data_IF_187094393743
#
_entry.id   IF_187094393743
#
_cell.length_a   1.000
_cell.length_b   1.000
_cell.length_c   1.000
_cell.angle_alpha   90.00
_cell.angle_beta   90.00
_cell.angle_gamma   90.00
#
_symmetry.space_group_name_H-M   'P 1'
#
loop_
_entity.id
_entity.type
_entity.pdbx_description
1 polymer ?
#
# COMPACT_ATOMS: atom_id res chain seq x y z
N UNK A 1 -5.36 7.29 -16.88
CA UNK A 1 -5.16 6.50 -15.17
C UNK A 1 -6.63 6.53 -14.89
N UNK A 2 -7.78 7.32 -14.81
CA UNK A 2 -8.81 7.17 -14.45
C UNK A 2 -9.39 5.83 -14.99
N UNK A 3 -9.43 5.96 -15.91
CA UNK A 3 -10.11 4.98 -17.26
C UNK A 3 -9.93 3.55 -16.68
N UNK A 4 -8.42 2.86 -15.90
CA UNK A 4 -8.00 1.94 -15.67
C UNK A 4 -8.18 1.51 -14.60
N UNK A 5 -8.23 2.73 -13.21
CA UNK A 5 -8.93 2.64 -12.09
C UNK A 5 -10.82 2.19 -11.88
N UNK A 6 -11.41 2.58 -13.11
CA UNK A 6 -12.63 2.88 -13.42
C UNK A 6 -13.09 1.43 -13.99
N UNK A 7 -12.33 0.60 -14.72
CA UNK A 7 -12.09 -0.47 -15.21
C UNK A 7 -12.20 -1.80 -14.18
N UNK A 8 -11.21 -1.65 -13.75
CA UNK A 8 -10.37 -2.60 -12.48
C UNK A 8 -11.34 -2.10 -11.55
N UNK A 9 -12.12 -1.29 -11.03
CA UNK A 9 -13.35 -1.23 -9.93
C UNK A 9 -14.60 -2.03 -10.80
N UNK A 10 -15.12 -2.16 -11.69
CA UNK A 10 -15.96 -2.62 -12.63
C UNK A 10 -15.88 -4.08 -12.43
N UNK A 11 -14.51 -4.40 -12.94
CA UNK A 11 -14.01 -6.38 -12.73
C UNK A 11 -13.83 -6.50 -11.32
N UNK A 12 -13.47 -6.23 -10.55
CA UNK A 12 -13.88 -6.40 -9.12
C UNK A 12 -15.12 -6.37 -8.55
N UNK A 13 -15.99 -6.04 -8.84
CA UNK A 13 -17.36 -6.11 -9.06
C UNK A 13 -18.28 -7.01 -9.32
N UNK A 14 -17.72 -7.37 -10.73
CA UNK A 14 -18.39 -8.06 -11.38
C UNK A 14 -17.90 -9.94 -11.36
N UNK A 15 -16.24 -9.65 -10.26
CA UNK A 15 -15.75 -10.80 -10.08
C UNK A 15 -16.72 -11.38 -8.59
N UNK A 16 -16.36 -10.19 -7.92
CA UNK A 16 -17.32 -10.93 -6.31
C UNK A 16 -18.81 -11.05 -6.74
N UNK A 17 -19.37 -10.21 -7.72
CA UNK A 17 -20.65 -11.00 -7.81
C UNK A 17 -20.80 -12.50 -8.45
N UNK A 18 -19.82 -12.92 -9.36
CA UNK A 18 -20.18 -13.71 -9.91
C UNK A 18 -19.52 -15.11 -8.66
N UNK A 19 -18.31 -14.86 -8.31
CA UNK A 19 -18.21 -15.49 -6.47
C UNK A 19 -19.43 -15.56 -5.77
N UNK A 20 -20.27 -14.33 -5.84
CA UNK A 20 -21.35 -14.32 -4.56
C UNK A 20 -22.43 -15.49 -5.28
N UNK A 21 -22.82 -15.12 -6.61
CA UNK A 21 -23.73 -16.08 -7.26
C UNK A 21 -23.24 -16.91 -6.80
N UNK A 22 -21.95 -17.85 -7.60
CA UNK A 22 -21.69 -19.25 -7.07
C UNK A 22 -21.94 -19.42 -6.62
N UNK A 23 -21.47 -19.16 -4.80
CA UNK A 23 -21.48 -19.94 -3.68
C UNK A 23 -22.92 -20.09 -3.30
N UNK A 24 -24.09 -19.16 -4.00
CA UNK A 24 -25.49 -19.44 -3.90
C UNK A 24 -25.93 -20.30 -4.47
N UNK A 25 -25.37 -20.24 -5.60
CA UNK A 25 -25.59 -21.89 -6.93
C UNK A 25 -25.17 -23.12 -5.71
N UNK A 26 -24.18 -23.07 -6.11
CA UNK A 26 -23.67 -24.11 -5.11
C UNK A 26 -24.43 -24.74 -3.79
N UNK A 27 -24.89 -23.77 -2.56
CA UNK A 27 -25.32 -24.01 -1.73
C UNK A 27 -27.06 -24.41 -2.24
N UNK A 28 -27.84 -24.02 -2.93
CA UNK A 28 -29.12 -24.12 -3.58
C UNK A 28 -28.81 -25.41 -3.92
N UNK A 29 -27.94 -25.95 -5.02
CA UNK A 29 -27.62 -27.12 -5.89
C UNK A 29 -27.31 -28.18 -4.22
N UNK A 30 -26.25 -27.98 -3.34
CA UNK A 30 -25.89 -28.86 -2.03
C UNK A 30 -27.72 -29.00 -1.47
N UNK A 31 -28.65 -28.44 -1.08
CA UNK A 31 -29.41 -28.28 -0.21
C UNK A 31 -30.67 -29.05 -1.75
N UNK A 32 -31.01 -28.65 -2.31
CA UNK A 32 -31.93 -29.12 -3.33
C UNK A 32 -31.63 -30.64 -4.40
N UNK A 33 -31.52 -31.55 -3.06
CA UNK A 33 -31.33 -33.20 -3.39
C UNK A 33 -32.50 -33.26 -3.78
N UNK A 34 -31.94 -33.41 -5.27
CA UNK A 34 -32.93 -33.69 -6.46
C UNK A 34 -32.02 -33.98 -7.61
N UNK A 35 -31.79 -35.04 -8.01
CA UNK A 35 -30.69 -35.61 -9.22
C UNK A 35 -30.76 -34.30 -10.17
N UNK A 36 -29.85 -34.19 -11.15
CA UNK A 36 -30.15 -33.57 -12.58
C UNK A 36 -29.31 -31.83 -12.61
N UNK A 37 -28.72 -31.35 -11.00
CA UNK A 37 -27.85 -30.39 -12.01
C UNK A 37 -26.10 -31.40 -12.59
N UNK A 38 -26.46 -31.27 -13.94
CA UNK A 38 -25.46 -31.97 -14.20
C UNK A 38 -23.97 -32.04 -13.70
N UNK A 39 -23.08 -32.73 -13.50
CA UNK A 39 -21.93 -32.92 -12.92
C UNK A 39 -20.95 -31.72 -13.88
N UNK A 40 -21.16 -31.92 -15.48
CA UNK A 40 -20.81 -30.91 -16.33
C UNK A 40 -20.94 -29.50 -16.00
N UNK A 41 -22.39 -28.90 -15.29
CA UNK A 41 -23.11 -27.45 -14.99
C UNK A 41 -22.08 -26.92 -13.97
N UNK A 42 -21.93 -27.94 -12.82
CA UNK A 42 -20.49 -27.58 -11.39
C UNK A 42 -18.88 -27.85 -12.24
N UNK A 43 -18.50 -28.39 -13.24
CA UNK A 43 -17.98 -28.30 -13.65
C UNK A 43 -16.92 -26.74 -14.01
N UNK A 44 -18.09 -26.84 -15.04
CA UNK A 44 -17.68 -25.34 -16.02
C UNK A 44 -17.84 -23.71 -15.02
N UNK A 45 -19.08 -24.04 -14.16
CA UNK A 45 -19.14 -22.59 -12.96
C UNK A 45 -17.48 -22.69 -11.70
N UNK A 46 -17.07 -24.08 -11.69
CA UNK A 46 -15.99 -24.08 -11.21
C UNK A 46 -14.35 -23.52 -11.70
N UNK A 47 -14.41 -23.80 -13.00
CA UNK A 47 -13.35 -23.36 -13.88
C UNK A 47 -13.37 -22.03 -13.94
N UNK A 48 -14.89 -21.31 -14.28
CA UNK A 48 -14.81 -20.12 -14.36
C UNK A 48 -14.24 -19.63 -13.36
N UNK A 49 -14.91 -19.60 -11.54
CA UNK A 49 -14.57 -19.06 -10.89
C UNK A 49 -12.70 -19.67 -10.51
N UNK A 50 -12.38 -20.38 -11.05
CA UNK A 50 -10.83 -20.42 -11.16
C UNK A 50 -10.43 -19.95 -12.04
N UNK A 51 -10.99 -19.91 -13.14
CA UNK A 51 -10.34 -18.74 -14.02
C UNK A 51 -10.34 -16.78 -13.48
N UNK A 52 -11.10 -16.70 -12.80
CA UNK A 52 -11.92 -15.02 -12.49
C UNK A 52 -10.67 -15.37 -10.74
N UNK A 53 -10.44 -16.20 -10.54
CA UNK A 53 -9.31 -15.89 -9.15
C UNK A 53 -7.87 -16.01 -9.74
N UNK A 54 -7.75 -16.54 -11.00
CA UNK A 54 -6.51 -16.91 -11.33
C UNK A 54 -5.89 -15.28 -12.48
N UNK A 55 -6.64 -14.94 -12.71
CA UNK A 55 -6.63 -13.68 -13.49
C UNK A 55 -6.53 -12.43 -12.50
N UNK A 56 -6.91 -12.66 -11.27
CA UNK A 56 -7.31 -11.58 -10.25
C UNK A 56 -5.83 -11.77 -9.64
N UNK A 57 -5.17 -12.54 -9.00
CA UNK A 57 -3.85 -13.59 -8.66
C UNK A 57 -2.96 -13.04 -9.71
N UNK A 58 -2.98 -13.10 -11.05
CA UNK A 58 -1.90 -12.97 -11.84
C UNK A 58 -1.49 -11.21 -12.05
N UNK A 59 -3.05 -10.48 -12.14
CA UNK A 59 -2.80 -8.91 -12.46
C UNK A 59 -2.10 -8.53 -10.91
N UNK A 60 -2.39 -8.82 -9.80
CA UNK A 60 -1.99 -8.48 -8.59
C UNK A 60 -0.47 -8.52 -8.91
N UNK A 61 0.19 -9.90 -9.32
CA UNK A 61 1.46 -10.27 -9.46
C UNK A 61 2.05 -9.75 -10.58
N UNK A 62 1.77 -9.41 -11.79
CA UNK A 62 2.18 -7.92 -12.69
C UNK A 62 2.66 -6.38 -12.09
N UNK A 63 1.47 -6.36 -10.87
CA UNK A 63 1.32 -4.89 -10.37
C UNK A 63 2.56 -4.58 -9.67
N UNK A 64 2.82 -6.04 -8.91
CA UNK A 64 3.78 -5.87 -8.01
C UNK A 64 5.16 -5.96 -8.40
N UNK A 65 5.42 -6.52 -9.92
CA UNK A 65 6.76 -6.75 -10.78
C UNK A 65 6.78 -4.72 -11.09
N UNK A 66 5.72 -4.54 -11.58
CA UNK A 66 5.82 -3.27 -12.31
C UNK A 66 6.22 -2.07 -11.20
N UNK A 67 5.76 -2.25 -9.64
CA UNK A 67 5.84 -1.58 -8.78
C UNK A 67 7.30 -1.80 -8.16
N UNK A 68 7.91 -2.59 -8.56
CA UNK A 68 9.45 -2.52 -7.87
C UNK A 68 10.32 -2.49 -9.21
N UNK A 69 9.68 -2.26 -10.28
CA UNK A 69 10.75 -1.86 -11.45
C UNK A 69 10.64 -0.08 -11.48
N UNK A 70 9.40 0.42 -10.87
CA UNK A 70 9.54 1.97 -10.47
C UNK A 70 10.39 1.98 -9.46
N UNK A 71 10.51 1.51 -8.36
CA UNK A 71 11.50 1.65 -7.46
C UNK A 71 12.71 1.04 -7.76
N UNK A 72 13.11 0.78 -7.95
CA UNK A 72 14.08 0.61 -8.71
C UNK A 72 14.80 1.60 -9.64
N UNK A 73 13.96 1.99 -10.65
CA UNK A 73 14.38 2.87 -11.47
C UNK A 73 14.64 4.64 -10.91
N UNK A 74 13.35 4.63 -9.97
CA UNK A 74 13.17 5.73 -9.00
C UNK A 74 13.52 5.68 -8.04
N UNK A 75 14.47 5.57 -7.61
CA UNK A 75 14.72 5.38 -6.19
C UNK A 75 14.53 6.82 -5.30
N UNK A 76 14.44 7.43 -5.87
CA UNK A 76 13.91 9.34 -5.42
C UNK A 76 14.21 10.34 -6.54
N UNK A 77 13.90 11.43 -6.11
CA UNK A 77 13.97 12.91 -6.13
C UNK A 77 14.22 13.73 -5.90
N UNK A 78 15.17 14.87 -6.18
CA UNK A 78 15.69 15.95 -5.14
C UNK A 78 15.65 15.24 -3.49
N UNK A 79 16.64 14.44 -3.19
CA UNK A 79 16.57 13.85 -1.67
C UNK A 79 17.53 14.55 -0.76
N UNK A 80 17.78 15.56 -1.10
CA UNK A 80 18.99 16.34 -0.25
C UNK A 80 18.01 17.52 0.17
N UNK A 81 17.25 17.80 -0.16
CA UNK A 81 15.95 18.99 -0.02
C UNK A 81 15.01 18.55 1.16
N UNK A 82 13.91 19.26 1.51
CA UNK A 82 12.91 19.05 2.43
C UNK A 82 12.01 18.00 1.34
N UNK A 83 11.81 16.85 1.92
CA UNK A 83 11.02 15.94 0.72
C UNK A 83 10.32 14.52 1.41
N UNK A 84 9.49 13.71 0.62
CA UNK A 84 8.57 13.00 1.06
C UNK A 84 9.54 11.70 1.07
N UNK A 85 9.36 11.12 2.31
CA UNK A 85 9.64 9.83 2.52
C UNK A 85 8.94 8.22 2.33
N UNK A 86 9.13 7.56 1.31
CA UNK A 86 8.23 6.77 0.90
C UNK A 86 9.30 5.01 1.75
N UNK A 87 8.15 5.04 3.23
CA UNK A 87 8.93 3.70 3.54
C UNK A 87 8.43 2.73 3.30
N UNK A 88 9.29 1.82 3.40
CA UNK A 88 9.11 -0.03 2.67
C UNK A 88 9.06 -0.55 3.91
N UNK A 89 8.93 -1.36 4.55
CA UNK A 89 8.96 -2.13 5.59
C UNK A 89 9.03 -3.65 5.20
N UNK A 90 10.09 -3.99 5.80
CA UNK A 90 10.24 -5.78 5.15
C UNK A 90 10.04 -6.38 6.44
N UNK A 91 8.71 -7.28 7.05
CA UNK A 91 8.43 -7.96 8.12
C UNK A 91 9.53 -9.64 7.78
N UNK A 92 8.85 -9.64 6.97
CA UNK A 92 10.34 -11.19 6.39
C UNK A 92 11.70 -10.33 5.67
N UNK A 93 12.82 -10.76 6.41
CA UNK A 93 14.01 -10.45 5.28
C UNK A 93 13.86 -10.82 4.13
N UNK A 94 14.60 -9.95 3.08
CA UNK A 94 15.05 -9.89 1.94
C UNK A 94 14.99 -11.54 1.33
N UNK A 95 14.16 -11.90 1.22
CA UNK A 95 14.16 -13.96 1.30
C UNK A 95 15.04 -13.96 -0.09
N UNK A 96 16.28 -14.66 0.15
CA UNK A 96 17.39 -15.01 -0.70
C UNK A 96 16.69 -15.71 -1.78
N UNK A 97 16.74 -15.35 -2.74
CA UNK A 97 16.15 -16.05 -4.19
C UNK A 97 15.74 -16.93 -4.55
N UNK A 98 15.58 -17.75 -3.94
CA UNK A 98 15.66 -19.46 -3.98
C UNK A 98 14.54 -20.05 -4.34
N UNK A 99 13.39 -19.43 -4.03
CA UNK A 99 11.84 -19.74 -4.75
C UNK A 99 11.17 -18.39 -5.14
N UNK A 100 10.95 -18.93 -6.72
CA UNK A 100 10.27 -17.87 -7.40
C UNK A 100 9.02 -17.24 -6.60
N UNK A 101 8.30 -18.10 -6.10
CA UNK A 101 7.25 -17.71 -5.57
C UNK A 101 7.65 -17.05 -3.47
N UNK A 102 8.66 -17.00 -3.86
CA UNK A 102 8.99 -16.22 -2.09
C UNK A 102 9.13 -14.77 -2.32
N UNK A 103 10.10 -14.68 -3.68
CA UNK A 103 10.08 -13.57 -4.11
C UNK A 103 8.32 -12.60 -4.61
N UNK A 104 7.67 -12.97 -4.50
CA UNK A 104 6.46 -12.61 -4.29
C UNK A 104 5.71 -11.83 -3.43
N UNK A 105 6.11 -12.77 -2.39
CA UNK A 105 5.70 -13.01 -0.99
C UNK A 105 6.12 -11.74 -0.46
N UNK A 106 7.51 -11.28 -0.82
CA UNK A 106 7.99 -10.19 -0.26
C UNK A 106 7.87 -9.27 -0.86
N UNK A 107 7.69 -8.58 -2.18
CA UNK A 107 7.27 -7.69 -2.89
C UNK A 107 5.29 -7.29 -2.70
N UNK A 108 4.61 -8.78 -2.52
CA UNK A 108 2.90 -8.38 -2.77
C UNK A 108 2.78 -7.66 -1.95
N UNK A 109 3.33 -8.04 -0.86
CA UNK A 109 2.29 -6.77 0.67
C UNK A 109 2.86 -6.14 0.74
N UNK A 110 1.84 -5.20 0.64
CA UNK A 110 1.60 -3.72 1.00
C UNK A 110 2.45 -2.75 0.28
N UNK A 111 3.00 -3.03 -1.15
CA UNK A 111 3.95 -1.96 -1.97
C UNK A 111 2.66 -1.38 -2.87
N UNK A 112 1.27 -1.75 -3.05
CA UNK A 112 0.28 -1.36 -4.22
C UNK A 112 -0.14 0.19 -3.43
N UNK A 113 0.32 1.10 -4.76
CA UNK A 113 0.09 2.17 -4.71
C UNK A 113 1.22 2.90 -4.60
N UNK A 114 2.10 2.46 -3.93
CA UNK A 114 4.01 2.79 -4.56
C UNK A 114 3.85 3.58 -5.78
N UNK A 115 3.71 3.11 -7.13
CA UNK A 115 3.74 3.53 -8.02
C UNK A 115 2.84 4.66 -8.52
N UNK A 116 1.70 4.91 -7.95
CA UNK A 116 1.09 6.38 -7.83
C UNK A 116 1.54 7.16 -7.21
N UNK A 117 2.28 7.11 -5.98
CA UNK A 117 2.71 8.49 -5.65
C UNK A 117 4.11 8.66 -6.03
N UNK A 118 4.80 7.68 -6.76
CA UNK A 118 6.12 7.77 -7.58
C UNK A 118 5.74 8.72 -8.82
N UNK A 119 4.91 7.91 -9.44
CA UNK A 119 3.95 8.64 -10.61
C UNK A 119 3.68 10.38 -10.53
N UNK A 120 2.99 10.49 -9.42
CA UNK A 120 2.03 11.82 -9.00
C UNK A 120 3.98 12.82 -8.61
N UNK A 121 4.61 12.51 -7.97
CA UNK A 121 5.48 13.15 -7.34
C UNK A 121 6.50 13.97 -8.88
N UNK A 122 7.10 12.65 -9.29
CA UNK A 122 7.75 13.09 -10.82
C UNK A 122 6.78 14.05 -11.78
N UNK A 123 5.04 13.60 -11.71
CA UNK A 123 4.49 14.16 -12.88
C UNK A 123 3.84 15.82 -12.58
N UNK A 124 4.02 15.83 -10.62
CA UNK A 124 3.89 17.07 -10.55
C UNK A 124 4.74 18.68 -11.17
N UNK A 125 4.01 19.39 -11.57
CA UNK A 125 5.09 20.72 -11.26
C UNK A 125 4.73 21.95 -10.55
N UNK A 126 5.91 22.51 -10.37
CA UNK A 126 7.26 21.34 -10.24
C UNK A 126 7.13 20.15 -9.77
N UNK A 127 8.61 18.92 -10.04
CA UNK A 127 8.68 17.62 -9.66
C UNK A 127 8.58 17.97 -7.91
N UNK A 128 7.84 16.93 -7.51
CA UNK A 128 8.17 16.70 -5.59
C UNK A 128 9.39 16.28 -5.24
N UNK A 129 9.80 16.61 -4.01
CA UNK A 129 10.75 16.02 -3.67
C UNK A 129 10.41 14.42 -3.73
N UNK A 130 11.11 13.40 -3.00
CA UNK A 130 11.26 12.39 -2.53
C UNK A 130 12.45 11.33 -2.27
N UNK A 131 12.36 10.14 -1.81
CA UNK A 131 13.00 9.23 -1.60
C UNK A 131 12.20 8.36 -0.97
N UNK A 132 12.31 7.02 -1.52
CA UNK A 132 12.32 5.59 -1.01
C UNK A 132 13.01 4.87 0.05
N UNK A 133 12.48 4.37 0.58
CA UNK A 133 13.61 3.99 1.98
C UNK A 133 13.31 2.74 2.05
N UNK A 134 13.72 1.32 1.08
CA UNK A 134 13.45 0.24 1.93
C UNK A 134 14.26 -0.31 2.74
N UNK A 135 13.56 -0.79 4.11
CA UNK A 135 13.79 -0.69 5.53
C UNK A 135 13.56 -2.23 5.93
N UNK A 136 14.70 -3.02 6.58
CA UNK A 136 14.84 -4.04 7.00
C UNK A 136 15.01 -4.12 8.59
N UNK A 137 15.38 -3.29 8.94
CA UNK A 137 15.21 -2.99 10.74
C UNK A 137 14.69 -1.77 11.05
N UNK A 138 14.88 -1.80 13.08
CA UNK A 138 14.20 -0.44 13.40
C UNK A 138 14.91 0.74 13.29
N UNK A 139 16.54 0.65 12.93
CA UNK A 139 17.45 1.93 13.06
C UNK A 139 16.96 2.13 11.20
N UNK A 140 17.11 1.60 10.32
CA UNK A 140 17.04 2.03 9.22
C UNK A 140 15.72 3.30 9.23
N UNK A 141 14.29 2.78 9.25
CA UNK A 141 13.29 3.10 9.74
C UNK A 141 13.46 4.27 10.40
N UNK A 142 13.63 4.57 11.55
CA UNK A 142 14.22 5.98 12.42
C UNK A 142 14.71 6.87 11.79
N UNK A 143 15.52 6.52 10.40
CA UNK A 143 16.16 7.54 9.94
C UNK A 143 15.40 8.47 9.48
N UNK A 144 14.28 8.01 8.34
CA UNK A 144 13.45 9.45 7.72
C UNK A 144 12.29 9.36 8.68
N UNK A 145 12.05 9.31 9.90
CA UNK A 145 11.22 9.68 10.69
C UNK A 145 11.51 10.25 11.74
N UNK A 146 12.80 10.13 12.12
CA UNK A 146 13.49 11.60 13.42
C UNK A 146 14.26 12.52 12.36
N UNK A 147 14.60 12.30 11.17
CA UNK A 147 14.64 13.43 10.25
C UNK A 147 13.99 14.68 10.00
N UNK A 148 14.48 15.81 10.27
CA UNK A 148 13.68 17.13 10.07
C UNK A 148 13.34 17.81 8.90
N UNK A 149 14.60 16.88 7.77
CA UNK A 149 14.36 17.14 6.31
C UNK A 149 13.38 16.05 5.64
N UNK A 150 12.51 15.14 6.72
CA UNK A 150 11.35 14.81 5.91
C UNK A 150 9.91 15.00 6.50
N UNK A 151 9.07 16.14 5.78
CA UNK A 151 7.80 16.45 6.22
C UNK A 151 6.85 15.90 5.65
N UNK A 152 7.17 14.98 5.28
CA UNK A 152 5.85 14.17 5.17
C UNK A 152 6.24 12.07 4.70
N UNK A 153 5.54 11.78 5.48
CA UNK A 153 6.29 10.03 5.37
C UNK A 153 5.02 9.46 5.16
N UNK A 154 4.98 8.23 4.04
CA UNK A 154 4.23 6.77 3.78
C UNK A 154 4.83 5.71 3.76
N UNK A 155 4.18 5.10 5.12
CA UNK A 155 4.45 3.93 5.33
C UNK A 155 4.15 2.84 4.55
N UNK A 156 4.80 1.77 3.92
CA UNK A 156 3.78 0.48 3.60
C UNK A 156 4.43 -1.04 4.22
N UNK A 157 3.80 -1.84 4.86
CA UNK A 157 4.34 -2.52 5.28
C UNK A 157 3.54 -3.66 6.15
N UNK A 158 3.90 -4.32 6.83
CA UNK A 158 3.51 -4.94 8.01
C UNK A 158 3.76 -4.72 9.42
N UNK A 159 2.09 -4.72 10.49
CA UNK A 159 2.14 -3.83 11.50
C UNK A 159 0.96 -4.06 12.31
N UNK A 160 0.60 -2.97 13.88
CA UNK A 160 -0.03 -2.66 14.04
C UNK A 160 -0.42 -0.83 13.99
N UNK A 161 -1.43 -0.46 14.23
CA UNK A 161 -1.43 1.31 14.71
C UNK A 161 -0.18 1.69 15.41
N UNK A 162 0.28 1.20 16.31
CA UNK A 162 1.20 1.74 17.11
C UNK A 162 2.89 0.65 16.45
N UNK A 163 2.95 -0.04 16.10
CA UNK A 163 4.16 -0.53 15.56
C UNK A 163 4.28 -0.86 14.24
N UNK A 164 5.16 -1.16 13.75
CA UNK A 164 5.80 -1.80 12.51
C UNK A 164 7.19 -3.29 12.92
N UNK A 165 6.32 -3.58 11.94
CA UNK A 165 6.90 -5.21 11.58
C UNK A 165 8.48 -5.18 10.77
N UNK A 166 9.31 -5.64 11.90
CA UNK A 166 10.45 -6.10 10.95
C UNK A 166 11.25 -7.58 10.95
N UNK A 167 12.23 -7.98 10.19
CA UNK A 167 12.91 -9.14 10.28
C UNK A 167 13.38 -9.17 12.02
N UNK A 168 12.77 -9.79 12.86
CA UNK A 168 13.66 -10.01 13.82
C UNK A 168 13.40 -9.28 15.37
N UNK A 169 12.28 -8.17 15.11
CA UNK A 169 11.54 -7.39 15.83
C UNK A 169 10.80 -6.54 15.05
N UNK A 170 10.54 -5.28 15.72
CA UNK A 170 9.20 -4.15 15.43
C UNK A 170 10.00 -2.73 16.02
N UNK A 171 9.34 -1.89 15.74
CA UNK A 171 9.72 -0.40 16.21
C UNK A 171 7.74 -0.01 16.41
N UNK A 172 8.01 0.53 17.79
CA UNK A 172 6.61 0.89 18.81
C UNK A 172 7.01 2.31 18.62
N UNK A 173 6.30 2.71 18.08
CA UNK A 173 6.15 4.30 17.89
C UNK A 173 6.17 5.13 19.14
N UNK A 174 5.23 4.58 19.79
CA UNK A 174 5.21 5.68 21.37
C UNK A 174 6.28 5.85 22.32
N UNK A 175 7.46 5.02 21.62
CA UNK A 175 8.75 4.82 22.74
C UNK A 175 9.75 5.50 21.64
N UNK A 176 9.57 6.09 20.61
CA UNK A 176 10.40 7.33 19.67
C UNK A 176 10.32 8.05 20.47
N UNK A 177 11.37 8.71 21.25
CA UNK A 177 11.46 10.21 21.60
C UNK A 177 12.48 11.11 20.38
N UNK A 178 11.94 12.43 20.69
CA UNK A 178 12.40 13.44 20.13
C UNK A 178 11.84 13.61 18.04
N UNK A 179 10.96 13.38 17.93
CA UNK A 179 10.67 12.97 16.91
C UNK A 179 10.17 14.39 15.91
N UNK A 180 10.06 15.30 14.89
CA UNK A 180 10.09 16.33 14.29
C UNK A 180 8.69 16.05 14.32
N UNK A 181 7.92 17.38 14.04
CA UNK A 181 6.58 17.62 13.87
C UNK A 181 6.81 17.24 11.93
N UNK A 182 5.28 16.86 11.99
CA UNK A 182 4.91 16.41 10.51
C UNK A 182 4.49 17.38 9.51
N UNK A 183 3.91 17.09 8.51
CA UNK A 183 2.67 17.96 7.32
C UNK A 183 1.86 16.68 7.26
N UNK A 184 2.70 15.51 7.47
CA UNK A 184 1.69 14.32 6.89
C UNK A 184 2.61 12.70 7.19
N UNK A 185 1.25 12.00 7.54
CA UNK A 185 2.01 10.42 8.20
C UNK A 185 0.58 10.05 7.76
N UNK A 186 1.16 9.13 6.71
CA UNK A 186 -0.04 8.16 5.70
C UNK A 186 0.89 6.26 6.34
N UNK A 187 0.05 5.33 7.00
CA UNK A 187 0.56 4.37 7.81
C UNK A 187 -0.22 2.93 7.16
N UNK A 188 0.10 2.76 5.90
CA UNK A 188 -0.33 1.89 5.01
C UNK A 188 0.42 0.14 6.04
N UNK A 189 -0.03 -0.13 6.49
CA UNK A 189 0.75 -1.08 7.39
C UNK A 189 -0.50 -2.03 8.30
N UNK A 190 -1.43 -1.56 8.52
CA UNK A 190 -2.13 -2.16 10.05
C UNK A 190 -3.26 -2.54 10.04
N UNK A 191 -3.21 -3.42 10.51
CA UNK A 191 -4.53 -4.46 11.22
C UNK A 191 -4.95 -4.38 12.61
N UNK A 192 -4.92 -3.45 13.05
CA UNK A 192 -5.97 -3.36 14.84
C UNK A 192 -5.53 -1.57 15.22
N UNK A 193 -7.01 -1.61 16.00
CA UNK A 193 -7.44 -0.60 16.26
C UNK A 193 -6.90 0.36 17.43
N UNK A 194 -6.06 -0.75 18.21
CA UNK A 194 -5.13 -0.48 19.29
C UNK A 194 -4.20 0.82 18.91
N UNK A 195 -3.87 1.50 20.53
CA UNK A 195 -2.47 2.10 20.29
C UNK A 195 -2.27 3.74 19.89
N UNK A 196 -1.05 4.35 19.69
CA UNK A 196 -0.68 5.83 19.41
C UNK A 196 -0.05 5.46 17.83
N UNK A 197 -0.55 6.37 17.09
CA UNK A 197 0.14 5.85 15.99
C UNK A 197 1.18 6.95 15.36
N UNK A 198 1.75 6.89 14.69
CA UNK A 198 3.25 7.66 13.98
C UNK A 198 2.62 9.45 14.08
N UNK A 199 1.54 9.35 13.49
CA UNK A 199 0.94 10.47 13.22
C UNK A 199 0.38 11.03 14.18
N UNK A 200 0.11 10.38 15.19
CA UNK A 200 -0.52 11.04 16.61
C UNK A 200 1.18 11.37 17.40
N UNK A 201 1.86 10.83 17.49
CA UNK A 201 3.09 11.38 18.22
C UNK A 201 3.86 12.03 17.68
N UNK A 202 3.77 11.96 16.13
CA UNK A 202 4.51 13.33 15.26
C UNK A 202 3.93 14.86 15.09
N UNK A 203 2.51 14.88 15.66
CA UNK A 203 1.67 15.82 15.87
C UNK A 203 1.40 16.36 14.04
N UNK A 204 1.17 15.02 13.19
CA UNK A 204 1.40 15.40 11.88
C UNK A 204 -0.19 16.27 12.01
N UNK A 205 -0.06 17.40 10.80
CA UNK A 205 -1.65 18.20 10.43
C UNK A 205 -2.27 17.60 9.53
N UNK A 206 -1.77 16.40 8.98
CA UNK A 206 -2.51 15.96 8.41
C UNK A 206 -2.29 14.13 8.38
N UNK A 207 -3.13 13.14 8.28
CA UNK A 207 -3.06 11.65 8.21
C UNK A 207 -3.57 10.72 7.30
N UNK A 208 -3.39 9.71 7.27
CA UNK A 208 -4.32 8.43 6.89
C UNK A 208 -3.84 7.55 7.79
N UNK A 209 -4.66 7.03 8.70
CA UNK A 209 -4.04 5.31 9.24
C UNK A 209 -5.64 5.26 9.53
N UNK A 210 -5.52 4.13 9.04
CA UNK A 210 -7.23 3.18 9.42
C UNK A 210 -6.97 2.52 11.05
N UNK A 211 -7.97 2.30 11.26
CA UNK A 211 -8.59 1.41 12.23
C UNK A 211 -8.65 0.37 12.35
N UNK A 212 -9.14 0.14 10.49
CA UNK A 212 -10.22 -1.67 10.74
C UNK A 212 -8.63 -2.00 9.22
N UNK A 213 -8.89 -3.41 9.69
CA UNK A 213 -8.04 -4.51 8.61
C UNK A 213 -7.94 -3.13 7.21
N UNK A 214 -6.42 -3.35 6.40
CA UNK A 214 -6.33 -3.11 4.87
C UNK A 214 -6.15 -4.12 4.47
N UNK A 215 -7.22 -4.99 3.69
CA UNK A 215 -6.71 -5.70 2.27
C UNK A 215 -6.00 -4.61 1.24
N UNK A 216 -4.36 -5.71 1.01
CA UNK A 216 -3.38 -5.11 -0.02
C UNK A 216 -4.62 -3.80 -1.17
N UNK A 217 -5.34 -4.58 -1.71
CA UNK A 217 -6.25 -3.78 -2.83
C UNK A 217 -7.05 -2.74 -2.82
N UNK A 218 -6.97 -2.09 -1.37
CA UNK A 218 -7.50 -0.82 -0.83
C UNK A 218 -6.71 -0.15 -0.54
N UNK A 219 -5.55 -0.15 -0.30
CA UNK A 219 -4.10 0.77 -0.16
C UNK A 219 -3.93 1.52 -1.15
N UNK A 220 -3.91 1.09 -2.27
CA UNK A 220 -3.85 1.63 -3.70
C UNK A 220 -5.12 2.62 -3.94
N UNK A 221 -6.31 2.76 -3.82
CA UNK A 221 -7.67 3.32 -3.37
C UNK A 221 -7.05 4.36 -2.82
N UNK A 222 -7.12 3.94 -1.25
CA UNK A 222 -7.17 5.02 -0.14
C UNK A 222 -5.45 6.14 -0.39
N UNK A 223 -4.19 5.33 -0.96
CA UNK A 223 -3.24 6.47 -1.28
C UNK A 223 -4.08 7.61 -2.18
N UNK A 224 -4.42 7.21 -3.48
CA UNK A 224 -4.87 7.74 -4.45
C UNK A 224 -5.76 8.57 -4.36
N UNK A 225 -7.14 8.57 -3.02
CA UNK A 225 -7.82 9.37 -2.13
C UNK A 225 -7.21 10.51 -1.79
N UNK A 226 -6.29 9.57 -1.21
CA UNK A 226 -5.88 10.56 -0.16
C UNK A 226 -4.71 11.47 -0.39
N UNK A 227 -3.73 11.05 -1.42
CA UNK A 227 -3.36 12.61 -2.67
C UNK A 227 -4.27 13.28 -3.62
N UNK A 228 -5.08 13.04 -3.75
CA UNK A 228 -6.27 13.85 -4.04
C UNK A 228 -6.77 15.13 -3.11
N UNK A 229 -6.41 14.70 -1.58
CA UNK A 229 -6.89 15.41 -0.40
C UNK A 229 -5.96 16.59 -0.31
N UNK A 230 -4.58 15.94 -0.68
CA UNK A 230 -3.47 16.75 0.22
C UNK A 230 -3.52 17.66 -0.96
N UNK A 231 -3.26 17.82 -2.25
CA UNK A 231 -3.54 18.03 -3.26
C UNK A 231 -4.56 19.55 -3.25
N UNK A 232 -5.30 19.16 -2.78
CA UNK A 232 -6.76 20.11 -2.38
C UNK A 232 -6.24 21.26 -1.58
N UNK A 233 -6.02 20.36 -0.77
CA UNK A 233 -5.71 20.92 0.78
C UNK A 233 -4.49 22.02 0.68
N UNK A 234 -3.49 22.10 -0.42
CA UNK A 234 -1.98 22.27 -0.22
C UNK A 234 -1.43 21.88 0.14
N UNK A 235 -1.79 20.84 0.77
CA UNK A 235 -1.08 19.64 2.07
C UNK A 235 0.21 19.06 0.91
N UNK A 236 0.69 19.01 0.13
CA UNK A 236 0.95 17.72 -0.75
C UNK A 236 2.83 18.23 -1.05
N UNK A 237 2.98 19.75 -1.07
CA UNK A 237 4.07 20.57 -1.22
C UNK A 237 5.21 20.11 0.36
N UNK A 238 5.93 19.99 0.41
CA UNK A 238 6.74 20.12 1.66
C UNK A 238 7.00 21.79 1.66
N UNK A 239 6.92 22.57 2.92
CA UNK A 239 7.04 23.81 2.97
C UNK A 239 8.75 24.29 1.89
N UNK A 240 8.64 24.51 0.69
CA UNK A 240 9.27 25.36 0.01
C UNK A 240 9.82 26.61 0.84
N UNK A 241 10.48 26.95 2.25
CA UNK A 241 10.89 27.86 3.07
C UNK A 241 11.00 29.23 1.68
N UNK A 242 10.38 30.22 1.42
CA UNK A 242 10.74 31.35 0.65
C UNK A 242 12.09 32.09 0.77
N UNK A 243 13.30 31.28 1.04
CA UNK A 243 14.29 31.80 1.80
C UNK A 243 14.85 31.46 0.13
N UNK A 244 14.41 31.67 -1.57
CA UNK A 244 14.93 31.93 -2.91
C UNK A 244 14.78 33.61 -3.27
N UNK A 245 15.81 33.72 -2.43
CA UNK A 245 16.29 35.35 -3.19
C UNK A 245 15.39 35.93 -3.93
N UNK A 246 15.07 37.13 -3.48
CA UNK A 246 15.08 38.20 -4.15
C UNK A 246 16.70 38.93 -4.31
#
# INVERSE_FOLDING_TARGET
>A
MEECSHNMRKFNIVCTRIIVIFVLVTLIALFSWVNFISPVGFVIVSLIVFLCMFTQVWYYFQRAFETKEIINSKPGLNNNVNHHAIIIAHSKGVIEETYFLSKFRSASDYMDGIDILVNCFVNHKPPIPYKIYEVTTKEEALIPIKSSNTSHIWIFGHGQRNFLNFKGGGLCYPKIKNVPEKVFVGQYHCNSILGTSLAEITKAKAWDVTRLPRITPCIRISVSKKLKQLVQSNLLMPDVGDDTCV
#
